data_IF_425973833253
#
_entry.id   IF_425973833253
#
_cell.length_a   1.000
_cell.length_b   1.000
_cell.length_c   1.000
_cell.angle_alpha   90.00
_cell.angle_beta   90.00
_cell.angle_gamma   90.00
#
_symmetry.space_group_name_H-M   'P 1'
#
loop_
_entity.id
_entity.type
_entity.pdbx_description
1 polymer ?
#
# COMPACT_ATOMS: atom_id res chain seq x y z
N UNK A 1 52.38 33.03 62.69
CA UNK A 1 51.29 33.37 61.45
C UNK A 1 50.97 32.20 60.51
N UNK A 2 50.25 31.42 60.47
CA UNK A 2 48.63 31.46 60.48
C UNK A 2 49.29 31.78 58.46
N UNK A 3 48.22 30.96 57.90
CA UNK A 3 47.02 30.78 57.27
C UNK A 3 47.07 29.70 56.51
N UNK A 4 46.13 28.43 56.81
CA UNK A 4 44.53 28.05 56.91
C UNK A 4 44.54 26.92 55.46
N UNK A 5 43.81 25.93 56.07
CA UNK A 5 42.87 24.91 56.17
C UNK A 5 41.98 25.79 54.92
N UNK A 6 41.69 24.80 54.25
CA UNK A 6 40.42 23.33 54.39
C UNK A 6 40.32 23.15 52.84
N UNK A 7 39.71 21.74 53.06
CA UNK A 7 38.38 21.24 52.93
C UNK A 7 38.42 19.83 52.38
N UNK A 8 37.65 18.57 52.32
CA UNK A 8 36.60 18.62 53.01
C UNK A 8 36.38 16.73 53.70
N UNK A 9 36.11 16.56 54.71
CA UNK A 9 35.32 15.95 55.58
C UNK A 9 34.95 14.20 54.86
N UNK A 10 35.61 12.98 54.70
CA UNK A 10 34.62 12.14 55.64
C UNK A 10 33.46 11.90 55.85
N UNK A 11 32.44 10.96 55.93
CA UNK A 11 32.33 9.74 56.34
C UNK A 11 31.06 8.65 55.59
N UNK A 12 31.01 7.39 56.11
CA UNK A 12 30.66 6.55 56.57
C UNK A 12 29.51 5.50 55.20
N UNK A 13 30.14 4.36 55.37
CA UNK A 13 28.74 3.39 55.74
C UNK A 13 27.61 3.00 54.81
N UNK A 14 27.80 2.20 53.86
CA UNK A 14 26.59 1.32 52.98
C UNK A 14 26.83 -0.10 52.89
N UNK A 15 26.98 -1.17 53.40
CA UNK A 15 26.88 -2.35 53.08
C UNK A 15 25.56 -2.73 52.32
N UNK A 16 25.63 -3.24 51.16
CA UNK A 16 24.40 -3.37 50.49
C UNK A 16 24.44 -4.65 49.40
N UNK A 17 24.26 -6.31 49.97
CA UNK A 17 24.29 -7.25 48.97
C UNK A 17 22.93 -7.08 47.91
N UNK A 18 23.86 -6.89 46.43
CA UNK A 18 22.67 -7.24 45.27
C UNK A 18 22.46 -8.33 44.75
N UNK A 19 21.75 -9.28 45.17
CA UNK A 19 20.84 -10.47 44.72
C UNK A 19 21.25 -10.57 43.56
N UNK A 20 21.93 -11.45 42.79
CA UNK A 20 21.69 -11.34 41.54
C UNK A 20 19.86 -12.34 40.85
N UNK A 21 19.25 -11.66 40.96
CA UNK A 21 18.06 -12.02 40.60
C UNK A 21 18.10 -12.75 39.18
N UNK A 22 18.08 -14.28 39.10
CA UNK A 22 17.62 -14.94 38.19
C UNK A 22 15.96 -15.13 37.44
N UNK A 23 15.89 -14.09 36.93
CA UNK A 23 14.48 -13.89 36.59
C UNK A 23 14.71 -14.68 35.48
N UNK A 24 13.75 -15.90 35.73
CA UNK A 24 13.17 -16.82 34.64
C UNK A 24 12.36 -15.70 32.74
N UNK A 25 13.04 -16.30 32.23
CA UNK A 25 12.50 -15.74 31.51
C UNK A 25 10.93 -17.26 31.07
N UNK A 26 10.01 -16.75 31.53
CA UNK A 26 8.81 -17.35 31.24
C UNK A 26 8.51 -17.56 29.84
N UNK A 27 8.95 -18.18 29.13
CA UNK A 27 8.60 -18.03 27.53
C UNK A 27 6.41 -18.61 27.75
N UNK A 28 5.79 -16.83 27.79
CA UNK A 28 4.76 -17.32 27.64
C UNK A 28 4.42 -17.64 26.04
N UNK A 29 4.17 -19.46 25.66
CA UNK A 29 3.71 -19.73 24.46
C UNK A 29 2.30 -18.73 24.58
N UNK A 30 2.47 -17.89 23.78
CA UNK A 30 1.24 -17.05 23.15
C UNK A 30 0.71 -18.07 22.24
N UNK A 31 0.13 -19.30 22.30
CA UNK A 31 -1.03 -19.83 21.66
C UNK A 31 -1.26 -18.51 21.39
N UNK A 32 -1.97 -18.80 20.17
CA UNK A 32 -2.37 -17.23 18.89
C UNK A 32 -3.56 -17.51 19.89
N UNK A 33 -4.22 -16.69 19.70
CA UNK A 33 -5.92 -16.54 19.86
C UNK A 33 -6.06 -17.07 18.54
N UNK A 34 -7.30 -18.61 19.04
CA UNK A 34 -7.99 -19.00 17.98
C UNK A 34 -8.61 -17.55 17.09
N UNK A 35 -9.03 -17.64 16.23
CA UNK A 35 -9.18 -16.86 15.25
C UNK A 35 -10.81 -16.40 16.09
N UNK A 36 -11.14 -15.27 16.77
CA UNK A 36 -12.17 -14.88 17.30
C UNK A 36 -13.35 -15.43 16.41
N UNK A 37 -13.86 -15.98 16.85
CA UNK A 37 -15.28 -16.71 16.47
C UNK A 37 -15.65 -16.46 15.35
N UNK A 38 -15.22 -17.00 13.93
CA UNK A 38 -16.05 -17.06 12.71
C UNK A 38 -16.90 -18.03 12.89
N UNK A 39 -17.91 -17.52 13.02
CA UNK A 39 -19.17 -18.34 13.18
C UNK A 39 -19.75 -19.33 12.58
N UNK A 40 -18.69 -20.76 12.44
CA UNK A 40 -19.11 -21.77 11.05
C UNK A 40 -18.98 -21.04 10.07
N UNK A 41 -18.66 -21.91 9.25
CA UNK A 41 -19.51 -21.67 7.72
C UNK A 41 -20.59 -20.51 7.63
N UNK A 42 -20.11 -18.95 6.84
CA UNK A 42 -21.35 -18.30 6.84
C UNK A 42 -22.23 -19.37 5.48
N UNK A 43 -23.18 -19.61 5.70
CA UNK A 43 -23.25 -20.41 4.75
C UNK A 43 -24.23 -19.94 3.85
N UNK A 44 -23.35 -20.58 2.45
CA UNK A 44 -23.54 -19.52 1.82
C UNK A 44 -24.34 -20.40 1.12
N UNK A 45 -26.12 -19.44 0.79
CA UNK A 45 -27.43 -19.83 0.45
C UNK A 45 -26.83 -19.63 -1.36
N UNK A 46 -26.63 -21.11 -1.61
CA UNK A 46 -26.40 -21.40 -3.30
C UNK A 46 -27.88 -21.15 -3.60
N UNK A 47 -29.19 -21.00 -3.05
CA UNK A 47 -30.10 -20.36 -4.07
C UNK A 47 -30.32 -18.65 -4.08
N UNK A 48 -29.21 -17.91 -3.67
CA UNK A 48 -28.66 -16.59 -4.17
C UNK A 48 -28.03 -16.66 -4.97
N UNK A 49 -27.42 -17.82 -5.24
CA UNK A 49 -25.65 -17.31 -6.12
C UNK A 49 -26.57 -17.66 -7.18
N UNK A 50 -26.21 -16.45 -8.29
CA UNK A 50 -26.90 -16.66 -9.60
C UNK A 50 -25.63 -17.26 -10.45
N UNK A 51 -25.96 -18.18 -11.13
CA UNK A 51 -25.09 -19.02 -11.98
C UNK A 51 -24.98 -18.22 -12.94
N UNK A 52 -25.43 -16.87 -13.50
CA UNK A 52 -25.56 -16.35 -14.57
C UNK A 52 -24.69 -15.35 -13.85
N UNK A 53 -23.42 -14.25 -14.69
CA UNK A 53 -22.97 -13.04 -14.10
C UNK A 53 -24.26 -12.17 -14.13
N UNK A 54 -24.23 -11.01 -13.40
CA UNK A 54 -25.02 -10.01 -13.23
C UNK A 54 -24.86 -9.15 -14.74
N UNK A 55 -25.90 -8.88 -15.45
CA UNK A 55 -25.42 -7.96 -16.75
C UNK A 55 -25.96 -6.73 -16.33
N UNK A 56 -26.47 -6.50 -15.00
CA UNK A 56 -26.74 -5.34 -14.50
C UNK A 56 -25.92 -4.46 -14.91
N UNK A 57 -26.08 -3.38 -15.59
CA UNK A 57 -24.54 -2.74 -16.02
C UNK A 57 -24.47 -1.90 -15.42
N UNK A 58 -23.76 -1.93 -14.04
CA UNK A 58 -23.46 -1.63 -12.83
C UNK A 58 -21.88 -1.71 -13.43
N UNK A 59 -20.86 -0.42 -12.33
CA UNK A 59 -19.58 -0.98 -12.36
C UNK A 59 -18.84 -0.40 -12.77
N UNK A 60 -17.24 -0.56 -13.89
CA UNK A 60 -16.76 0.08 -14.39
C UNK A 60 -16.74 -0.03 -15.97
N UNK A 61 -16.44 1.12 -16.57
CA UNK A 61 -16.95 1.33 -17.92
C UNK A 61 -16.23 1.95 -18.68
N UNK A 62 -15.70 1.63 -19.74
CA UNK A 62 -14.75 2.59 -20.84
C UNK A 62 -13.31 2.26 -20.96
N UNK A 63 -12.73 1.36 -21.65
CA UNK A 63 -11.10 1.32 -21.32
C UNK A 63 -10.47 2.42 -22.52
N UNK A 64 -9.49 3.22 -21.33
CA UNK A 64 -8.85 3.66 -21.38
C UNK A 64 -8.08 3.54 -23.17
N UNK A 65 -7.96 3.71 -24.40
CA UNK A 65 -7.29 3.40 -25.46
C UNK A 65 -5.74 3.80 -25.54
N UNK A 66 -5.30 4.08 -24.09
CA UNK A 66 -3.73 4.20 -24.30
C UNK A 66 -2.93 3.88 -23.34
N UNK A 67 -4.11 3.05 -22.34
CA UNK A 67 -3.21 2.24 -21.32
C UNK A 67 -2.18 1.00 -22.28
N UNK A 68 -0.99 0.90 -21.42
CA UNK A 68 0.26 0.22 -22.55
C UNK A 68 0.10 -1.15 -22.80
N UNK A 69 -1.08 -1.84 -21.81
CA UNK A 69 -1.59 -2.75 -21.82
C UNK A 69 -3.30 -3.03 -23.27
N UNK A 70 -2.61 -3.94 -24.11
CA UNK A 70 -4.20 -3.53 -25.19
C UNK A 70 -4.87 -4.56 -24.91
N UNK A 71 -4.81 -5.43 -23.48
CA UNK A 71 -6.04 -6.15 -23.29
C UNK A 71 -7.07 -5.53 -22.90
N UNK A 72 -8.21 -6.36 -23.21
CA UNK A 72 -9.55 -5.52 -22.84
C UNK A 72 -10.37 -5.38 -21.40
N UNK A 73 -9.62 -5.68 -20.95
CA UNK A 73 -9.49 -6.03 -19.35
C UNK A 73 -9.50 -4.63 -18.84
N UNK A 74 -11.09 -3.85 -18.28
CA UNK A 74 -11.63 -2.90 -17.49
C UNK A 74 -10.28 -3.08 -16.20
N UNK A 75 -10.76 -3.65 -15.27
CA UNK A 75 -10.57 -4.03 -14.35
C UNK A 75 -8.81 -4.84 -14.00
N UNK A 76 -8.12 -4.61 -13.21
CA UNK A 76 -7.28 -5.36 -13.15
C UNK A 76 -6.54 -6.00 -11.81
N UNK A 77 -6.83 -5.13 -10.62
CA UNK A 77 -6.79 -5.72 -9.26
C UNK A 77 -8.12 -5.18 -8.60
N UNK A 78 -8.43 -5.80 -7.34
CA UNK A 78 -9.67 -4.95 -6.29
C UNK A 78 -8.77 -5.76 -5.26
N UNK A 79 -8.77 -4.58 -3.94
CA UNK A 79 -8.58 -4.69 -2.45
C UNK A 79 -9.67 -4.12 -2.16
N UNK A 80 -9.85 -5.03 -0.87
CA UNK A 80 -11.50 -4.28 0.08
C UNK A 80 -10.60 -3.68 1.59
N UNK A 81 -10.83 -2.79 1.83
CA UNK A 81 -10.45 -2.06 3.35
C UNK A 81 -12.31 -1.42 4.33
N UNK A 82 -12.62 -2.27 4.98
CA UNK A 82 -13.72 -2.02 5.50
C UNK A 82 -14.92 -2.54 4.66
N UNK A 83 -15.89 -1.97 4.77
CA UNK A 83 -17.06 -1.82 3.82
C UNK A 83 -15.97 -1.02 2.40
N UNK A 84 -15.45 -0.95 2.22
CA UNK A 84 -15.02 -0.67 0.90
C UNK A 84 -14.16 -1.29 0.42
N UNK A 85 -14.83 -1.49 -1.29
CA UNK A 85 -13.89 -2.31 -2.47
C UNK A 85 -13.54 -1.49 -3.18
N UNK A 86 -12.13 -1.21 -3.37
CA UNK A 86 -11.73 -0.56 -3.96
C UNK A 86 -10.76 -1.37 -5.29
N UNK A 87 -11.55 -0.67 -6.94
CA UNK A 87 -11.57 -1.35 -8.23
C UNK A 87 -10.05 -0.93 -8.93
N UNK A 88 -9.59 -1.15 -8.94
CA UNK A 88 -7.91 -0.41 -9.87
C UNK A 88 -8.19 -1.07 -11.46
N UNK A 89 -7.85 -0.36 -12.18
CA UNK A 89 -7.40 -0.50 -13.61
C UNK A 89 -6.90 0.44 -14.91
N UNK A 90 -7.96 0.28 -16.06
CA UNK A 90 -8.05 0.93 -17.05
C UNK A 90 -9.16 1.25 -17.49
N UNK A 91 -10.07 1.31 -16.55
CA UNK A 91 -11.46 2.15 -17.02
C UNK A 91 -11.22 3.86 -17.05
N UNK A 92 -12.46 4.17 -17.67
CA UNK A 92 -12.28 5.61 -17.51
C UNK A 92 -13.60 6.13 -16.84
N UNK A 93 -14.81 5.42 -16.51
CA UNK A 93 -16.13 5.71 -16.12
C UNK A 93 -16.75 4.57 -14.89
N UNK A 94 -17.28 5.13 -14.19
CA UNK A 94 -18.20 4.58 -13.02
C UNK A 94 -19.43 4.48 -13.63
N UNK A 95 -20.02 3.57 -13.33
CA UNK A 95 -21.73 3.44 -13.68
C UNK A 95 -22.88 3.15 -12.40
N UNK A 96 -22.95 3.90 -12.35
CA UNK A 96 -24.34 3.80 -10.80
C UNK A 96 -25.05 2.87 -10.91
N UNK A 97 -25.67 1.75 -9.73
CA UNK A 97 -26.74 0.72 -10.38
C UNK A 97 -27.76 1.25 -10.08
N UNK A 98 -28.19 2.38 -9.30
CA UNK A 98 -29.20 2.77 -8.95
C UNK A 98 -29.68 4.01 -10.01
N UNK A 99 -29.06 4.38 -10.63
CA UNK A 99 -29.47 5.50 -11.95
C UNK A 99 -29.04 5.32 -13.07
N UNK A 100 -28.05 3.82 -13.61
CA UNK A 100 -27.79 3.71 -14.76
C UNK A 100 -26.99 4.92 -15.07
N UNK A 101 -26.21 6.03 -14.23
CA UNK A 101 -25.64 6.93 -14.60
C UNK A 101 -24.18 6.78 -14.83
N UNK A 102 -23.38 7.19 -15.79
CA UNK A 102 -22.02 7.01 -16.12
C UNK A 102 -21.15 8.40 -15.74
N UNK A 103 -20.58 8.20 -14.77
CA UNK A 103 -19.69 9.09 -13.81
C UNK A 103 -17.91 8.64 -14.31
N UNK A 104 -17.18 9.97 -14.53
CA UNK A 104 -16.01 10.34 -15.58
C UNK A 104 -15.48 10.01 -13.75
N UNK A 105 -14.68 8.73 -13.62
CA UNK A 105 -13.47 8.24 -12.91
C UNK A 105 -12.71 7.35 -12.82
N UNK A 106 -11.62 7.87 -13.49
CA UNK A 106 -10.64 6.92 -14.75
C UNK A 106 -9.61 6.51 -13.20
N UNK A 107 -9.47 4.86 -13.45
CA UNK A 107 -8.47 4.22 -13.10
C UNK A 107 -8.31 3.84 -11.85
N UNK A 108 -9.18 4.15 -10.71
CA UNK A 108 -9.28 4.26 -9.47
C UNK A 108 -10.56 4.21 -8.82
N UNK A 109 -11.37 3.55 -8.29
CA UNK A 109 -12.45 3.85 -7.79
C UNK A 109 -13.13 2.62 -6.75
N UNK A 110 -14.22 3.19 -5.36
CA UNK A 110 -14.54 2.00 -4.66
C UNK A 110 -15.51 2.68 -4.71
N UNK A 111 -16.49 1.57 -4.23
CA UNK A 111 -17.55 0.83 -3.86
C UNK A 111 -17.50 0.01 -2.46
N UNK A 112 -18.96 0.44 -2.18
CA UNK A 112 -19.74 -0.42 -0.98
C UNK A 112 -19.81 -1.92 -1.11
N UNK A 113 -19.15 -2.71 -0.24
CA UNK A 113 -18.47 -3.99 -0.63
C UNK A 113 -19.82 -4.99 -1.19
N UNK A 114 -20.91 -4.37 -0.10
CA UNK A 114 -22.15 -5.53 -0.05
C UNK A 114 -23.00 -5.11 -0.93
N UNK A 115 -23.28 -3.47 -1.33
CA UNK A 115 -24.42 -3.01 -2.20
C UNK A 115 -23.59 -3.02 -3.62
N UNK A 116 -22.40 -2.85 -3.40
CA UNK A 116 -22.21 -2.65 -5.37
C UNK A 116 -21.91 -1.07 -5.46
N UNK A 117 -22.81 -0.24 -4.83
CA UNK A 117 -22.61 1.26 -4.94
C UNK A 117 -21.60 2.37 -5.08
N UNK A 118 -21.47 2.80 -5.87
CA UNK A 118 -20.18 3.12 -6.25
C UNK A 118 -20.10 4.39 -4.77
N UNK A 119 -19.31 4.79 -4.36
CA UNK A 119 -18.66 5.96 -3.10
C UNK A 119 -17.80 7.07 -4.40
N UNK A 120 -18.37 8.05 -4.35
CA UNK A 120 -18.53 9.45 -4.42
C UNK A 120 -17.85 10.21 -3.89
N UNK A 121 -17.35 9.94 -2.35
CA UNK A 121 -16.48 10.26 -1.52
C UNK A 121 -14.74 10.11 -1.67
N UNK A 122 -14.88 8.66 -2.44
CA UNK A 122 -13.31 8.54 -2.94
C UNK A 122 -12.85 8.70 -4.48
N UNK A 123 -12.79 9.97 -4.81
CA UNK A 123 -12.20 10.67 -6.03
C UNK A 123 -10.73 10.73 -6.25
N UNK A 124 -9.93 10.00 -6.19
CA UNK A 124 -8.75 10.02 -6.51
C UNK A 124 -8.61 10.99 -8.15
N UNK A 125 -7.38 11.51 -8.74
CA UNK A 125 -7.26 11.87 -9.92
C UNK A 125 -6.39 11.49 -10.50
N UNK A 126 -5.95 10.66 -11.22
CA UNK A 126 -4.77 9.66 -12.18
C UNK A 126 -4.76 9.75 -13.53
N UNK A 127 -3.93 10.18 -14.17
CA UNK A 127 -3.41 10.30 -15.04
C UNK A 127 -2.83 9.10 -15.97
N UNK A 128 -3.68 7.22 -15.57
CA UNK A 128 -3.09 6.47 -16.07
C UNK A 128 -3.39 5.40 -15.61
N UNK A 129 -3.30 4.26 -15.63
CA UNK A 129 -3.94 2.83 -15.35
C UNK A 129 -3.09 2.37 -14.35
N UNK A 130 -3.74 2.22 -13.08
CA UNK A 130 -3.86 1.18 -11.98
C UNK A 130 -3.72 -0.49 -12.03
N UNK A 131 -2.79 -1.13 -12.05
CA UNK A 131 -2.27 -2.33 -12.35
C UNK A 131 -2.68 -3.41 -11.05
N UNK A 132 -1.72 -2.57 -10.19
CA UNK A 132 -1.79 -3.31 -8.29
C UNK A 132 -2.53 -2.59 -7.69
N UNK A 133 -2.88 -3.12 -6.45
CA UNK A 133 -3.19 -2.45 -5.34
C UNK A 133 -2.86 -3.36 -4.30
N UNK A 134 -2.23 -2.63 -2.98
CA UNK A 134 -1.68 -3.79 -1.75
C UNK A 134 -2.54 -2.86 -0.81
N UNK A 135 -2.88 -3.70 0.44
CA UNK A 135 -2.76 -3.13 1.74
C UNK A 135 -2.25 -2.89 2.68
N UNK A 136 -1.13 -2.39 3.40
CA UNK A 136 -0.43 -2.45 4.34
C UNK A 136 -1.06 -2.21 5.77
N UNK A 137 -0.56 -3.02 6.97
CA UNK A 137 -0.93 -3.09 8.17
C UNK A 137 -1.87 -1.57 8.73
N UNK A 138 -1.38 -0.59 8.05
CA UNK A 138 -1.51 0.24 8.83
C UNK A 138 -3.10 1.22 7.95
N UNK A 139 -3.76 0.43 7.23
CA UNK A 139 -4.45 0.27 6.50
C UNK A 139 -4.95 1.56 5.61
N UNK A 140 -3.59 2.22 4.62
CA UNK A 140 -2.86 2.71 3.43
C UNK A 140 -3.76 1.70 1.98
N UNK A 141 -3.90 1.94 1.10
CA UNK A 141 -4.03 1.76 0.05
C UNK A 141 -2.74 1.95 -0.83
N UNK A 142 -2.00 0.75 -1.14
CA UNK A 142 -0.80 0.99 -1.63
C UNK A 142 -1.09 1.05 -3.86
N UNK A 143 -1.39 2.16 -4.17
CA UNK A 143 -1.76 1.51 -5.65
C UNK A 143 -0.37 1.52 -6.96
N UNK A 144 -0.18 0.92 -7.88
CA UNK A 144 0.99 0.77 -8.18
C UNK A 144 0.15 0.62 -10.03
N UNK A 145 1.20 1.25 -10.74
CA UNK A 145 0.37 1.28 -12.39
C UNK A 145 1.43 2.22 -13.28
N UNK A 146 1.03 2.67 -14.00
CA UNK A 146 1.26 3.93 -15.16
C UNK A 146 1.13 5.29 -15.35
N UNK A 147 0.14 5.75 -13.85
CA UNK A 147 0.30 6.94 -13.55
C UNK A 147 1.38 7.73 -13.24
N UNK A 148 1.64 9.03 -13.65
CA UNK A 148 2.69 10.15 -13.56
C UNK A 148 2.28 10.98 -11.98
N UNK A 149 0.95 11.30 -11.84
CA UNK A 149 0.98 11.98 -10.32
C UNK A 149 -0.32 11.29 -10.11
N UNK A 150 -0.85 11.51 -8.61
CA UNK A 150 -1.91 11.45 -7.62
C UNK A 150 -2.57 12.45 -7.82
N UNK A 151 -3.45 13.44 -8.06
CA UNK A 151 -4.11 14.66 -7.64
C UNK A 151 -3.12 16.04 -8.18
N UNK A 152 -2.49 15.84 -8.92
CA UNK A 152 -0.80 16.66 -9.34
C UNK A 152 -0.23 16.98 -8.53
N UNK A 153 -0.10 15.70 -7.49
CA UNK A 153 1.28 15.93 -6.29
C UNK A 153 2.07 15.32 -6.87
N UNK A 154 3.69 15.79 -6.35
CA UNK A 154 4.89 15.32 -6.71
C UNK A 154 5.00 14.39 -5.70
N UNK A 155 6.10 13.22 -6.66
CA UNK A 155 6.35 12.05 -5.52
C UNK A 155 5.37 10.81 -5.67
N UNK A 156 4.55 10.83 -6.69
CA UNK A 156 3.46 10.06 -6.96
C UNK A 156 3.46 9.21 -7.90
N UNK A 157 4.68 8.88 -8.65
CA UNK A 157 4.89 8.71 -10.20
C UNK A 157 4.95 6.74 -9.84
N UNK A 158 4.04 6.20 -10.58
CA UNK A 158 3.99 4.81 -10.81
C UNK A 158 3.60 4.09 -9.67
N UNK A 159 3.95 4.45 -8.12
CA UNK A 159 3.57 3.84 -7.14
C UNK A 159 2.73 5.11 -6.03
N UNK A 160 2.07 4.75 -4.93
CA UNK A 160 1.73 5.62 -4.28
C UNK A 160 0.98 4.98 -3.32
N UNK A 161 0.72 5.16 -1.67
CA UNK A 161 -0.02 4.90 -0.83
C UNK A 161 -1.09 6.29 -0.59
N UNK A 162 -2.73 5.83 -0.25
CA UNK A 162 -3.39 6.71 -0.71
C UNK A 162 -4.37 6.22 0.64
N UNK A 163 -4.88 7.63 1.29
CA UNK A 163 -5.86 7.61 2.29
C UNK A 163 -6.99 6.25 1.28
N UNK A 164 -7.57 5.58 2.09
CA UNK A 164 -8.58 4.88 1.33
C UNK A 164 -10.13 5.37 1.88
N UNK A 165 -9.46 6.88 2.79
CA UNK A 165 -11.27 7.58 3.21
C UNK A 165 -10.83 8.46 2.09
N UNK A 166 -9.78 9.24 1.74
CA UNK A 166 -10.02 10.68 0.93
C UNK A 166 -9.64 10.65 -0.60
N UNK A 167 -8.85 9.35 -0.58
CA UNK A 167 -8.21 10.18 -2.40
C UNK A 167 -7.21 10.14 -2.39
N UNK A 168 -6.44 10.97 -1.39
CA UNK A 168 -5.22 11.57 -1.16
C UNK A 168 -3.93 11.08 -0.92
N UNK A 169 -2.83 11.34 -1.37
CA UNK A 169 -1.42 10.39 -0.86
C UNK A 169 -1.58 10.35 0.60
N UNK A 170 -1.49 9.20 1.27
CA UNK A 170 -0.98 8.83 2.27
C UNK A 170 0.05 9.33 3.16
N UNK A 171 0.09 10.36 4.34
CA UNK A 171 1.37 11.07 5.11
C UNK A 171 2.61 9.96 5.25
N UNK A 172 2.34 9.03 5.89
CA UNK A 172 3.05 7.85 6.34
C UNK A 172 3.91 7.17 5.26
N UNK A 173 3.22 6.93 4.00
CA UNK A 173 3.74 5.86 2.63
C UNK A 173 4.76 6.92 1.99
N UNK A 174 5.84 6.78 1.46
CA UNK A 174 6.05 7.61 0.20
C UNK A 174 7.05 6.69 -0.41
N UNK A 175 6.84 6.72 -1.48
CA UNK A 175 7.55 5.73 -2.35
C UNK A 175 7.17 6.13 -4.01
N UNK A 176 8.16 5.82 -5.02
CA UNK A 176 7.77 6.42 -6.35
C UNK A 176 8.96 5.91 -7.01
N UNK A 177 8.19 5.14 -8.58
CA UNK A 177 9.42 4.39 -9.10
C UNK A 177 9.79 5.50 -10.58
N UNK A 178 10.67 5.70 -10.79
CA UNK A 178 11.07 6.79 -12.20
C UNK A 178 11.65 5.82 -13.25
N UNK A 179 12.00 6.67 -14.01
CA UNK A 179 12.73 6.42 -15.66
C UNK A 179 13.70 7.85 -16.00
N UNK A 180 14.28 8.51 -15.02
CA UNK A 180 14.78 9.85 -15.69
C UNK A 180 15.65 9.98 -16.79
N UNK A 181 15.88 8.88 -17.53
CA UNK A 181 16.90 9.17 -18.36
C UNK A 181 16.25 8.42 -19.97
N UNK A 182 14.82 8.57 -19.53
CA UNK A 182 13.86 7.94 -21.15
C UNK A 182 12.40 9.11 -21.05
N UNK A 183 11.80 9.12 -22.08
CA UNK A 183 10.68 9.26 -22.42
C UNK A 183 9.29 8.56 -21.56
N UNK A 184 9.58 7.44 -21.22
CA UNK A 184 8.69 5.98 -21.47
C UNK A 184 8.16 6.32 -19.68
N UNK A 185 7.02 6.42 -19.45
CA UNK A 185 6.76 6.17 -18.12
C UNK A 185 7.08 4.91 -17.56
N UNK A 186 7.31 5.49 -15.93
CA UNK A 186 7.76 4.24 -15.26
C UNK A 186 6.45 3.35 -14.57
N UNK A 187 6.53 2.24 -14.85
CA UNK A 187 5.50 0.94 -14.61
C UNK A 187 5.44 0.67 -13.49
N UNK A 188 4.56 0.47 -12.74
CA UNK A 188 4.54 -1.14 -11.63
C UNK A 188 3.41 -1.91 -12.37
N UNK A 189 3.76 -3.10 -12.19
CA UNK A 189 2.78 -4.19 -13.10
C UNK A 189 2.52 -5.07 -11.19
N UNK A 190 3.19 -4.97 -11.14
CA UNK A 190 2.76 -6.01 -9.71
C UNK A 190 3.72 -5.57 -8.48
N UNK A 191 2.60 -5.81 -7.02
CA UNK A 191 2.72 -5.67 -5.84
C UNK A 191 2.69 -6.94 -5.12
N UNK A 192 3.64 -6.98 -3.92
CA UNK A 192 3.34 -8.08 -3.25
C UNK A 192 3.51 -7.59 -1.71
N UNK A 193 3.03 -7.44 -0.65
CA UNK A 193 3.52 -7.27 0.86
C UNK A 193 3.99 -8.94 1.56
N UNK A 194 5.01 -9.17 1.97
CA UNK A 194 5.67 -9.79 2.41
C UNK A 194 5.93 -9.67 4.59
N UNK A 195 5.54 -10.25 4.75
CA UNK A 195 6.09 -9.55 6.35
C UNK A 195 5.61 -7.97 6.24
N UNK A 196 7.55 -7.31 6.50
CA UNK A 196 7.32 -6.02 6.71
C UNK A 196 7.76 -4.96 5.55
N UNK A 197 7.94 -6.09 4.30
CA UNK A 197 8.62 -5.54 3.15
C UNK A 197 7.52 -5.72 2.11
N UNK A 198 7.65 -4.67 1.22
CA UNK A 198 6.75 -4.53 -0.43
C UNK A 198 8.03 -5.08 -0.97
N UNK A 199 7.20 -5.64 -2.07
CA UNK A 199 7.77 -6.54 -3.47
C UNK A 199 7.39 -5.34 -4.47
N UNK A 200 8.05 -4.70 -5.47
CA UNK A 200 7.71 -3.93 -6.54
C UNK A 200 8.17 -4.48 -7.89
N UNK A 201 7.25 -4.96 -8.72
CA UNK A 201 8.13 -5.62 -10.28
C UNK A 201 6.99 -4.55 -11.12
N UNK A 202 7.67 -4.10 -12.23
CA UNK A 202 7.50 -3.56 -13.36
C UNK A 202 8.34 -3.32 -14.22
N UNK A 203 8.16 -1.90 -14.94
CA UNK A 203 9.24 -1.24 -15.92
C UNK A 203 9.29 0.07 -15.38
N UNK A 204 10.46 0.16 -14.66
CA UNK A 204 11.29 1.20 -13.97
C UNK A 204 12.64 0.78 -14.40
N UNK A 205 13.52 2.12 -14.12
CA UNK A 205 14.80 1.28 -13.70
C UNK A 205 15.67 2.48 -12.22
N UNK A 206 14.35 3.32 -11.38
CA UNK A 206 15.18 3.86 -9.90
C UNK A 206 13.84 3.99 -9.15
N UNK A 207 14.19 4.04 -8.23
CA UNK A 207 13.33 4.27 -6.72
C UNK A 207 13.49 5.28 -6.14
N UNK A 208 12.93 5.62 -5.59
CA UNK A 208 12.79 7.08 -4.51
C UNK A 208 11.83 6.60 -3.59
N UNK A 209 12.29 7.18 -2.09
CA UNK A 209 11.41 6.77 -1.19
C UNK A 209 11.51 8.01 0.00
N UNK A 210 10.52 7.48 1.04
CA UNK A 210 10.51 8.12 2.35
C UNK A 210 12.31 8.34 3.42
N UNK A 211 13.13 9.30 3.31
CA UNK A 211 14.30 9.55 3.62
C UNK A 211 15.33 9.88 3.38
N UNK A 212 14.64 10.60 1.57
CA UNK A 212 15.90 11.93 1.38
C UNK A 212 15.00 11.75 -0.03
N UNK A 213 15.27 12.64 -0.64
CA UNK A 213 15.56 12.70 -2.16
C UNK A 213 16.40 11.54 -2.93
N UNK A 214 16.84 10.89 -2.20
CA UNK A 214 17.94 9.66 -2.81
C UNK A 214 17.06 8.99 -3.87
N UNK A 215 17.66 8.91 -5.06
CA UNK A 215 17.28 7.88 -6.29
C UNK A 215 18.33 6.49 -6.26
N UNK A 216 17.90 5.91 -5.65
CA UNK A 216 18.29 4.39 -6.20
C UNK A 216 17.99 3.34 -7.53
N UNK A 217 19.39 2.96 -7.75
CA UNK A 217 18.97 2.62 -9.21
C UNK A 217 18.62 1.32 -8.79
N UNK A 218 17.62 0.62 -9.93
CA UNK A 218 17.25 -1.41 -9.45
C UNK A 218 16.86 -1.48 -11.30
N UNK A 219 16.66 -3.13 -11.16
CA UNK A 219 16.55 -3.39 -12.42
C UNK A 219 15.66 -3.95 -12.24
N UNK A 220 14.00 -3.31 -12.59
CA UNK A 220 12.97 -4.08 -12.73
C UNK A 220 12.23 -4.40 -11.33
N UNK A 221 13.08 -4.65 -10.76
CA UNK A 221 12.60 -5.49 -9.24
C UNK A 221 13.05 -4.32 -8.26
N UNK A 222 11.52 -3.79 -7.11
CA UNK A 222 12.59 -3.40 -6.06
C UNK A 222 11.91 -3.93 -4.66
N UNK A 223 12.59 -3.44 -3.59
CA UNK A 223 11.95 -4.14 -2.42
C UNK A 223 11.93 -2.27 -1.59
N UNK A 224 10.88 -2.34 -0.71
CA UNK A 224 10.99 -1.13 0.27
C UNK A 224 10.00 -1.89 1.94
N UNK A 225 10.35 -0.89 2.55
CA UNK A 225 9.21 -0.93 3.68
C UNK A 225 8.06 -1.04 3.89
N UNK A 226 7.19 -1.68 3.85
CA UNK A 226 5.66 -2.16 3.13
C UNK A 226 4.65 -0.34 4.20
N UNK A 227 5.34 -0.21 5.35
CA UNK A 227 4.90 0.95 6.09
C UNK A 227 5.25 2.47 5.60
N UNK A 228 6.42 2.71 5.65
CA UNK A 228 6.66 3.60 4.93
C UNK A 228 7.33 4.09 3.55
N UNK A 229 6.98 3.29 2.83
CA UNK A 229 7.66 2.76 1.75
C UNK A 229 9.08 3.22 1.24
N UNK A 230 10.04 3.27 2.46
CA UNK A 230 11.80 3.36 2.44
C UNK A 230 12.37 2.51 2.20
N UNK A 231 13.51 2.80 0.38
CA UNK A 231 13.68 1.65 -0.44
C UNK A 231 14.82 0.63 0.69
N UNK A 232 14.70 -0.40 0.17
CA UNK A 232 16.14 -0.97 0.42
C UNK A 232 16.81 -1.28 -1.38
N UNK A 233 18.49 -0.21 -0.43
CA UNK A 233 18.95 -0.13 -1.81
C UNK A 233 19.92 -1.48 -2.15
N UNK A 234 20.42 -2.15 -1.15
CA UNK A 234 20.80 -3.29 -0.95
C UNK A 234 20.27 -5.04 -1.50
N UNK A 235 19.01 -4.49 -1.76
CA UNK A 235 17.95 -5.81 -2.15
C UNK A 235 18.22 -5.08 -4.02
N UNK A 236 19.18 -5.57 -4.81
CA UNK A 236 19.25 -5.61 -5.93
C UNK A 236 19.14 -6.55 -6.88
N UNK A 237 18.20 -7.19 -6.71
CA UNK A 237 18.13 -8.09 -8.01
C UNK A 237 17.91 -7.71 -9.51
N UNK A 238 18.82 -8.40 -10.52
CA UNK A 238 18.46 -8.02 -12.04
C UNK A 238 17.97 -8.99 -12.33
N UNK A 239 16.55 -8.79 -13.09
CA UNK A 239 16.33 -9.27 -14.39
C UNK A 239 16.24 -9.29 -15.26
N UNK A 240 16.99 -10.00 -16.52
CA UNK A 240 16.83 -10.20 -17.42
C UNK A 240 16.01 -10.83 -18.60
N UNK A 241 14.89 -9.89 -19.07
CA UNK A 241 13.66 -10.08 -19.57
C UNK A 241 12.38 -10.06 -18.91
N UNK A 242 11.38 -10.06 -19.28
CA UNK A 242 9.59 -9.54 -18.92
C UNK A 242 9.36 -8.27 -19.46
N UNK A 243 8.32 -8.30 -20.09
CA UNK A 243 7.88 -6.78 -20.38
C UNK A 243 6.62 -6.08 -19.46
#
# INVERSE_FOLDING_TARGET
MATRARSRTMPIVCLLAVLASLLGFVATTVTPAAADGAGGPHPIDMTQVSELPERDGWGVTDKDPNASHNFANLVWDFAQIGDRMFVAGSFLNVRDPATGTSYSQPYLAAFDADTGVWDPSFHPALDGAVYALEVNANGVLIAGGEFTNLNGVPFTEGIVGIDPTTGTPAAGFQLSVERPWSTERAIVREMEIVGSQLYVGGNFSHIRGSGGNERYRVYRLARADALTGTPDPQWLPVVQGGG
#
